data_IF_451309278130
#
_entry.id   IF_451309278130
#
_cell.length_a   1.000
_cell.length_b   1.000
_cell.length_c   1.000
_cell.angle_alpha   90.00
_cell.angle_beta   90.00
_cell.angle_gamma   90.00
#
_symmetry.space_group_name_H-M   'P 1'
#
loop_
_entity.id
_entity.type
_entity.pdbx_description
1 polymer ?
#
# COMPACT_ATOMS: atom_id res chain seq x y z
N UNK A 1 -11.91 -19.59 -47.23
CA UNK A 1 -12.71 -20.23 -46.15
C UNK A 1 -12.92 -21.55 -46.26
N UNK A 2 -13.09 -22.80 -45.44
CA UNK A 2 -13.21 -24.23 -45.37
C UNK A 2 -14.88 -23.74 -45.04
N UNK A 3 -15.82 -24.49 -45.47
CA UNK A 3 -17.48 -24.48 -45.06
C UNK A 3 -17.09 -24.85 -43.28
N UNK A 4 -16.34 -25.84 -42.81
CA UNK A 4 -16.12 -25.35 -41.25
C UNK A 4 -15.28 -24.42 -40.41
N UNK A 5 -15.33 -23.66 -40.84
CA UNK A 5 -14.50 -22.24 -40.61
C UNK A 5 -15.88 -21.75 -39.87
N UNK A 6 -17.06 -21.30 -41.29
CA UNK A 6 -17.95 -20.66 -40.96
C UNK A 6 -18.73 -21.09 -40.02
N UNK A 7 -18.71 -22.58 -39.84
CA UNK A 7 -20.22 -22.80 -38.80
C UNK A 7 -19.20 -23.03 -37.32
N UNK A 8 -18.01 -22.88 -37.43
CA UNK A 8 -17.34 -22.58 -35.74
C UNK A 8 -17.72 -21.22 -35.77
N UNK A 9 -17.93 -20.43 -36.33
CA UNK A 9 -17.88 -18.99 -36.13
C UNK A 9 -19.60 -18.74 -35.69
N UNK A 10 -20.65 -19.05 -36.82
CA UNK A 10 -21.45 -19.29 -36.23
C UNK A 10 -22.27 -19.87 -34.57
N UNK A 11 -21.57 -20.94 -34.34
CA UNK A 11 -21.94 -21.55 -33.45
C UNK A 11 -20.91 -20.72 -32.31
N UNK A 12 -19.92 -20.30 -32.38
CA UNK A 12 -19.51 -19.43 -31.39
C UNK A 12 -20.28 -17.78 -30.73
N UNK A 13 -20.90 -17.33 -32.26
CA UNK A 13 -21.83 -16.22 -32.11
C UNK A 13 -22.68 -16.48 -31.19
N UNK A 14 -23.93 -17.75 -32.06
CA UNK A 14 -24.84 -18.34 -31.29
C UNK A 14 -24.66 -18.52 -29.42
N UNK A 15 -23.73 -19.13 -29.31
CA UNK A 15 -22.95 -18.92 -27.99
C UNK A 15 -22.99 -18.23 -26.94
N UNK A 16 -22.31 -16.66 -27.87
CA UNK A 16 -22.27 -15.66 -26.72
C UNK A 16 -24.07 -14.63 -26.68
N UNK A 17 -24.65 -15.17 -28.27
CA UNK A 17 -25.72 -14.38 -28.10
C UNK A 17 -26.89 -14.87 -27.09
N UNK A 18 -26.73 -16.08 -26.88
CA UNK A 18 -27.32 -16.80 -25.33
C UNK A 18 -26.98 -16.60 -24.20
N UNK A 19 -25.35 -16.25 -23.20
CA UNK A 19 -25.03 -15.95 -22.42
C UNK A 19 -25.59 -14.08 -22.64
N UNK A 20 -25.30 -13.46 -23.62
CA UNK A 20 -25.94 -11.68 -23.31
C UNK A 20 -27.50 -12.18 -22.89
N UNK A 21 -27.98 -12.60 -23.86
CA UNK A 21 -29.80 -12.76 -23.42
C UNK A 21 -29.87 -13.08 -21.74
N UNK A 22 -29.34 -14.08 -21.52
CA UNK A 22 -29.01 -14.20 -20.12
C UNK A 22 -28.74 -13.89 -18.80
N UNK A 23 -27.29 -12.84 -19.45
CA UNK A 23 -27.02 -11.82 -19.04
C UNK A 23 -28.02 -10.80 -18.47
N UNK A 24 -28.76 -10.51 -19.71
CA UNK A 24 -29.84 -9.17 -19.58
C UNK A 24 -30.76 -9.32 -18.62
N UNK A 25 -31.14 -10.94 -18.66
CA UNK A 25 -32.11 -11.42 -17.77
C UNK A 25 -32.17 -10.85 -16.63
N UNK A 26 -30.78 -10.64 -15.68
CA UNK A 26 -31.06 -10.18 -14.64
C UNK A 26 -30.89 -8.89 -14.48
N UNK A 27 -30.83 -8.31 -15.24
CA UNK A 27 -31.26 -6.84 -15.09
C UNK A 27 -32.45 -6.26 -15.31
N UNK A 28 -32.73 -6.56 -13.76
CA UNK A 28 -34.15 -6.00 -13.34
C UNK A 28 -34.39 -4.46 -13.06
N UNK A 29 -33.91 -4.10 -12.99
CA UNK A 29 -33.83 -1.83 -12.32
C UNK A 29 -33.16 -1.37 -13.69
N UNK A 30 -34.32 -1.26 -14.66
CA UNK A 30 -33.72 -0.13 -15.65
C UNK A 30 -33.68 1.06 -15.39
N UNK A 31 -32.65 1.84 -15.77
CA UNK A 31 -32.49 3.43 -15.62
C UNK A 31 -33.07 3.67 -17.29
N UNK A 32 -33.84 5.24 -16.26
CA UNK A 32 -34.68 6.07 -17.43
C UNK A 32 -33.72 7.53 -17.78
N UNK A 33 -32.89 7.53 -17.26
CA UNK A 33 -32.11 8.68 -17.37
C UNK A 33 -31.43 8.81 -18.51
N UNK A 34 -31.47 8.00 -19.56
CA UNK A 34 -30.96 8.47 -20.61
C UNK A 34 -29.20 8.63 -20.69
N UNK A 35 -28.52 8.71 -21.61
CA UNK A 35 -27.20 8.40 -21.45
C UNK A 35 -26.38 9.60 -20.16
N UNK A 36 -27.14 10.03 -19.64
CA UNK A 36 -26.27 10.83 -18.12
C UNK A 36 -25.75 9.94 -17.21
N UNK A 37 -24.55 9.91 -16.98
CA UNK A 37 -23.90 9.68 -15.44
C UNK A 37 -24.96 10.09 -14.12
N UNK A 38 -24.27 9.09 -13.28
CA UNK A 38 -24.72 9.28 -11.85
C UNK A 38 -24.19 10.81 -11.64
N UNK A 39 -22.84 10.72 -11.97
CA UNK A 39 -22.02 12.32 -11.36
C UNK A 39 -22.51 13.46 -11.76
N UNK A 40 -23.03 13.00 -13.14
CA UNK A 40 -24.19 14.32 -13.75
C UNK A 40 -25.43 14.75 -13.43
N UNK A 41 -25.94 13.60 -12.74
CA UNK A 41 -27.39 13.58 -12.39
C UNK A 41 -27.07 14.28 -10.95
N UNK A 42 -26.01 14.07 -10.44
CA UNK A 42 -26.03 14.57 -8.77
C UNK A 42 -25.98 16.08 -8.51
N UNK A 43 -24.56 16.44 -10.05
CA UNK A 43 -24.42 18.22 -10.27
C UNK A 43 -25.95 18.99 -10.71
N UNK A 44 -26.24 17.78 -11.54
CA UNK A 44 -27.68 18.99 -11.73
C UNK A 44 -28.27 18.93 -10.85
N UNK A 45 -28.44 18.17 -9.60
CA UNK A 45 -29.50 17.80 -8.52
C UNK A 45 -28.59 18.69 -7.64
N UNK A 46 -27.29 18.94 -7.37
CA UNK A 46 -26.78 20.33 -6.76
C UNK A 46 -26.94 21.56 -6.99
N UNK A 47 -27.15 21.89 -8.63
CA UNK A 47 -26.91 22.72 -9.16
C UNK A 47 -28.08 23.29 -8.89
N UNK A 48 -29.16 22.59 -8.91
CA UNK A 48 -30.77 22.89 -8.59
C UNK A 48 -31.48 23.07 -7.04
N UNK A 49 -30.74 22.32 -6.26
CA UNK A 49 -31.23 22.27 -4.87
C UNK A 49 -29.81 22.52 -3.50
N UNK A 50 -29.14 23.06 -4.29
CA UNK A 50 -27.60 22.76 -3.01
C UNK A 50 -27.32 21.76 -2.70
N UNK A 51 -28.02 20.48 -2.99
CA UNK A 51 -28.21 19.31 -1.99
C UNK A 51 -27.69 18.12 -3.37
N UNK A 52 -26.38 17.43 -2.73
CA UNK A 52 -25.89 15.93 -3.67
C UNK A 52 -27.05 14.88 -3.45
N UNK A 53 -27.14 14.44 -4.05
CA UNK A 53 -28.59 12.96 -3.72
C UNK A 53 -27.48 11.79 -2.75
N UNK A 54 -28.69 11.11 -1.74
CA UNK A 54 -27.90 9.95 -1.82
C UNK A 54 -28.17 8.94 -2.77
N UNK A 55 -27.22 7.95 -2.28
CA UNK A 55 -27.07 6.58 -3.28
C UNK A 55 -29.30 5.98 -3.29
N UNK A 56 -29.66 6.24 -1.85
CA UNK A 56 -31.06 5.70 -2.32
C UNK A 56 -32.01 6.88 -2.97
N UNK A 57 -31.87 8.32 -3.24
CA UNK A 57 -32.39 9.36 -3.55
C UNK A 57 -31.99 9.40 -5.11
N UNK A 58 -30.70 8.67 -5.85
CA UNK A 58 -30.09 8.91 -6.77
C UNK A 58 -30.74 7.50 -7.10
N UNK A 59 -30.82 6.38 -6.67
CA UNK A 59 -31.59 5.07 -7.29
C UNK A 59 -33.04 5.38 -7.86
N UNK A 60 -33.82 6.08 -6.89
CA UNK A 60 -35.22 6.19 -7.56
C UNK A 60 -35.46 7.61 -8.38
N UNK A 61 -34.66 8.56 -8.47
CA UNK A 61 -34.75 9.63 -9.40
C UNK A 61 -34.06 8.98 -11.24
N UNK A 62 -33.45 7.70 -11.15
CA UNK A 62 -33.13 7.22 -12.23
C UNK A 62 -33.81 5.95 -12.82
N UNK A 63 -34.61 5.67 -11.76
CA UNK A 63 -35.63 4.78 -12.16
C UNK A 63 -37.49 5.01 -12.39
N UNK A 64 -37.50 6.12 -12.45
CA UNK A 64 -38.58 6.98 -11.58
C UNK A 64 -38.73 7.66 -13.04
N UNK A 65 -39.97 7.46 -14.05
CA UNK A 65 -40.07 8.42 -15.26
C UNK A 65 -40.39 9.77 -14.60
N UNK A 66 -40.48 10.91 -15.72
CA UNK A 66 -40.70 12.07 -15.39
C UNK A 66 -42.93 11.93 -14.76
N UNK A 67 -43.39 11.18 -15.47
CA UNK A 67 -44.51 11.16 -14.59
C UNK A 67 -45.02 10.74 -13.14
N UNK A 68 -43.43 10.46 -12.44
CA UNK A 68 -43.62 10.19 -11.33
C UNK A 68 -43.65 8.62 -10.86
N UNK A 69 -44.21 8.03 -11.96
CA UNK A 69 -44.20 6.15 -12.53
C UNK A 69 -42.95 5.70 -12.12
N UNK A 70 -43.15 4.50 -10.77
CA UNK A 70 -41.73 3.22 -11.27
C UNK A 70 -41.55 2.76 -12.96
N UNK A 71 -40.63 2.10 -13.36
CA UNK A 71 -40.42 1.87 -14.93
C UNK A 71 -41.44 0.49 -14.98
N UNK A 72 -41.19 -0.43 -13.90
CA UNK A 72 -41.81 -1.44 -13.62
C UNK A 72 -41.77 -2.04 -12.36
N UNK A 73 -42.80 -3.00 -11.65
CA UNK A 73 -43.37 -3.24 -10.64
C UNK A 73 -42.26 -3.74 -9.73
N UNK A 74 -41.47 -4.44 -10.24
CA UNK A 74 -39.56 -4.85 -9.48
C UNK A 74 -39.16 -3.64 -8.70
N UNK A 75 -38.98 -2.57 -9.40
CA UNK A 75 -38.63 -1.51 -9.16
C UNK A 75 -39.23 -0.86 -8.23
N UNK A 76 -40.76 -0.57 -8.25
CA UNK A 76 -41.62 -0.57 -7.59
C UNK A 76 -41.50 -0.85 -6.08
N UNK A 77 -41.36 -2.16 -6.18
CA UNK A 77 -41.30 -2.88 -4.61
C UNK A 77 -39.68 -2.43 -4.10
N UNK A 78 -38.95 -2.66 -4.49
CA UNK A 78 -37.81 -1.84 -4.04
C UNK A 78 -38.34 -0.56 -3.49
N UNK A 79 -38.39 0.15 -4.41
CA UNK A 79 -38.83 1.85 -4.13
C UNK A 79 -39.20 2.04 -2.40
N UNK A 80 -40.70 0.94 -2.73
CA UNK A 80 -41.40 0.69 -1.32
C UNK A 80 -40.40 0.17 0.01
N UNK A 81 -39.82 -0.52 -0.64
CA UNK A 81 -38.34 -1.20 0.51
C UNK A 81 -37.86 -0.02 1.44
N UNK A 82 -37.13 0.65 0.30
CA UNK A 82 -36.11 2.13 0.60
C UNK A 82 -37.38 3.14 1.41
N UNK A 83 -38.33 3.44 1.11
CA UNK A 83 -39.40 4.16 2.11
C UNK A 83 -39.36 3.75 3.26
N UNK A 84 -39.99 2.12 3.52
CA UNK A 84 -40.05 1.26 4.65
C UNK A 84 -39.03 1.41 5.74
N UNK A 85 -37.58 1.40 5.07
CA UNK A 85 -36.53 1.34 6.02
C UNK A 85 -35.99 3.13 6.47
N UNK A 86 -36.73 3.87 5.48
CA UNK A 86 -36.10 5.15 5.91
C UNK A 86 -37.29 5.56 7.11
N UNK A 87 -38.24 5.17 6.99
CA UNK A 87 -39.37 5.29 8.10
C UNK A 87 -38.65 4.90 9.50
N UNK A 88 -38.55 3.90 9.42
CA UNK A 88 -37.97 2.67 10.15
C UNK A 88 -37.00 3.25 11.24
N UNK A 89 -35.77 4.27 10.59
CA UNK A 89 -34.71 4.37 10.76
C UNK A 89 -34.83 5.92 10.87
N UNK A 90 -35.50 6.38 11.48
CA UNK A 90 -35.38 8.28 11.39
C UNK A 90 -34.75 8.93 11.72
N UNK A 91 -33.59 8.63 13.03
CA UNK A 91 -32.26 8.89 13.93
C UNK A 91 -31.28 8.96 12.92
N UNK A 92 -30.89 8.34 11.76
CA UNK A 92 -30.47 8.06 11.29
C UNK A 92 -30.04 9.46 10.02
N UNK A 93 -30.65 10.66 10.40
CA UNK A 93 -30.98 11.94 9.79
C UNK A 93 -29.56 12.10 9.20
N UNK A 94 -28.57 11.63 8.90
CA UNK A 94 -27.38 12.40 8.28
C UNK A 94 -26.67 11.00 7.61
N UNK A 95 -26.92 9.32 7.67
CA UNK A 95 -27.13 8.16 7.40
C UNK A 95 -27.84 7.70 5.84
N UNK A 96 -27.85 8.58 5.06
CA UNK A 96 -28.41 8.65 3.71
C UNK A 96 -26.82 9.47 3.00
N UNK A 97 -26.17 8.79 3.85
CA UNK A 97 -24.04 9.10 3.11
C UNK A 97 -23.42 7.46 2.86
N UNK A 98 -22.63 7.80 1.97
CA UNK A 98 -21.78 6.78 1.57
C UNK A 98 -20.75 6.37 2.94
N UNK A 99 -20.98 7.25 3.81
CA UNK A 99 -19.84 6.94 4.88
C UNK A 99 -20.25 5.79 5.67
N UNK A 100 -20.89 4.76 6.03
CA UNK A 100 -21.29 3.72 6.23
C UNK A 100 -21.46 2.20 5.40
N UNK A 101 -21.04 1.04 5.31
CA UNK A 101 -21.45 -0.25 4.80
C UNK A 101 -22.24 -0.69 4.92
N UNK A 102 -23.17 -0.19 5.65
CA UNK A 102 -24.47 -0.89 6.31
C UNK A 102 -25.77 0.43 6.19
N UNK A 103 -25.37 1.35 5.56
CA UNK A 103 -26.32 2.06 4.83
C UNK A 103 -27.81 1.26 4.14
N UNK A 104 -28.98 2.18 4.16
CA UNK A 104 -30.27 1.74 3.68
C UNK A 104 -30.26 0.87 2.25
N UNK A 105 -28.94 1.85 1.69
CA UNK A 105 -28.93 0.79 -0.08
C UNK A 105 -28.33 -0.50 0.25
N UNK A 106 -27.51 -0.90 1.10
CA UNK A 106 -27.03 -2.21 1.43
C UNK A 106 -27.86 -3.11 2.50
N UNK A 107 -28.96 -2.41 3.12
CA UNK A 107 -29.78 -3.40 3.77
C UNK A 107 -31.13 -3.82 2.98
N UNK A 108 -31.58 -2.80 2.17
CA UNK A 108 -32.73 -3.31 1.13
C UNK A 108 -32.24 -4.36 -0.04
N UNK A 109 -30.96 -4.48 -0.80
CA UNK A 109 -29.77 -5.03 -1.63
C UNK A 109 -29.19 -6.12 -1.51
N UNK A 110 -29.08 -6.07 -0.09
CA UNK A 110 -27.66 -6.77 1.06
C UNK A 110 -26.24 -6.12 0.80
N UNK A 111 -25.69 -6.87 1.16
CA UNK A 111 -24.24 -6.48 1.63
C UNK A 111 -23.51 -6.03 0.07
N UNK A 112 -22.81 -5.32 0.42
CA UNK A 112 -22.25 -4.92 -1.02
C UNK A 112 -21.18 -6.04 -1.89
N UNK A 113 -21.06 -5.93 -3.54
CA UNK A 113 -20.21 -7.21 -3.58
C UNK A 113 -18.83 -6.61 -3.55
N UNK A 114 -17.31 -7.49 -3.28
CA UNK A 114 -16.21 -6.81 -3.48
C UNK A 114 -16.44 -6.60 -4.81
N UNK A 115 -15.46 -5.57 -4.85
CA UNK A 115 -14.54 -4.55 -6.02
C UNK A 115 -15.30 -4.04 -6.53
N UNK A 116 -16.58 -3.36 -6.19
CA UNK A 116 -17.25 -2.05 -6.22
C UNK A 116 -18.31 -1.56 -6.21
N UNK A 117 -18.91 -0.88 -5.24
CA UNK A 117 -19.87 0.26 -4.68
C UNK A 117 -20.63 0.52 -5.37
N UNK A 118 -22.39 -0.27 -5.67
CA UNK A 118 -23.41 0.00 -6.45
C UNK A 118 -23.74 1.68 -6.15
N UNK A 119 -24.15 2.55 -7.29
CA UNK A 119 -24.71 3.42 -6.96
C UNK A 119 -23.80 4.62 -7.26
N UNK A 120 -22.42 4.60 -6.73
CA UNK A 120 -21.42 5.09 -6.37
C UNK A 120 -20.47 5.42 -7.62
N UNK A 121 -21.16 5.61 -8.57
CA UNK A 121 -20.03 5.29 -10.28
C UNK A 121 -19.03 4.41 -10.44
N UNK A 122 -18.18 4.80 -11.23
CA UNK A 122 -16.95 3.82 -11.56
C UNK A 122 -15.73 4.29 -10.58
N UNK A 123 -14.99 3.18 -9.71
CA UNK A 123 -13.89 3.31 -9.22
C UNK A 123 -13.77 2.71 -7.50
N UNK A 124 -14.72 3.46 -6.68
CA UNK A 124 -14.72 2.82 -5.62
C UNK A 124 -14.83 1.63 -5.31
N UNK A 125 -14.11 0.70 -4.67
CA UNK A 125 -14.71 -0.42 -3.94
C UNK A 125 -14.97 -0.36 -2.51
N UNK A 126 -15.36 -0.95 -1.94
CA UNK A 126 -16.02 -1.31 -0.78
C UNK A 126 -14.45 -1.35 0.49
N UNK A 127 -13.37 -1.83 0.24
CA UNK A 127 -12.51 -1.73 1.05
C UNK A 127 -11.60 -0.03 0.77
N UNK A 128 -11.98 0.70 -0.23
CA UNK A 128 -11.05 1.54 -0.65
C UNK A 128 -12.13 2.92 -0.16
N UNK A 129 -13.87 2.37 0.28
CA UNK A 129 -14.39 3.81 0.89
C UNK A 129 -14.38 3.40 2.45
N UNK A 130 -14.98 2.12 2.51
CA UNK A 130 -14.97 1.87 4.28
C UNK A 130 -13.59 1.35 5.04
N UNK A 131 -12.63 0.70 4.46
CA UNK A 131 -11.92 0.20 4.84
C UNK A 131 -12.19 -1.40 4.84
N UNK A 132 -10.75 -2.23 5.30
CA UNK A 132 -10.91 -3.63 5.07
C UNK A 132 -11.47 -3.86 6.42
N UNK A 133 -12.55 -5.29 6.58
CA UNK A 133 -13.45 -5.55 7.60
C UNK A 133 -12.76 -5.35 8.76
N UNK A 134 -13.33 -5.07 10.04
CA UNK A 134 -12.68 -5.05 11.48
C UNK A 134 -11.85 -6.70 11.48
N UNK A 135 -12.57 -7.80 11.05
CA UNK A 135 -11.85 -8.77 11.63
C UNK A 135 -10.65 -9.36 10.24
N UNK A 136 -10.43 -8.46 9.73
CA UNK A 136 -9.13 -8.51 8.63
C UNK A 136 -8.27 -7.38 9.13
N UNK A 137 -8.76 -6.44 9.71
CA UNK A 137 -8.14 -5.67 10.47
C UNK A 137 -7.22 -6.42 11.76
N UNK A 138 -8.17 -7.10 12.96
CA UNK A 138 -7.66 -7.58 13.95
C UNK A 138 -6.19 -8.49 13.34
N UNK A 139 -7.04 -9.40 12.30
CA UNK A 139 -5.95 -9.81 11.72
C UNK A 139 -4.29 -9.75 11.52
N UNK A 140 -4.50 -8.53 10.73
CA UNK A 140 -2.95 -7.57 10.37
C UNK A 140 -2.44 -6.90 11.48
N UNK A 141 -3.33 -6.50 12.80
CA UNK A 141 -3.13 -6.37 13.83
C UNK A 141 -1.62 -7.29 14.65
N UNK A 142 -2.41 -8.18 14.45
CA UNK A 142 -1.87 -9.56 15.42
C UNK A 142 -0.49 -9.95 14.20
N UNK A 143 -0.71 -9.63 12.97
CA UNK A 143 0.25 -10.39 12.20
C UNK A 143 1.10 -9.35 12.55
N UNK A 144 0.93 -7.80 11.90
CA UNK A 144 2.06 -6.96 12.45
C UNK A 144 2.70 -6.76 13.76
N UNK A 145 2.18 -7.34 15.20
CA UNK A 145 2.50 -7.57 16.09
C UNK A 145 3.53 -8.75 16.31
N UNK A 146 3.42 -9.73 15.59
CA UNK A 146 4.14 -11.20 15.62
C UNK A 146 5.46 -10.61 14.78
N UNK A 147 5.46 -9.99 13.45
CA UNK A 147 6.57 -9.18 12.72
C UNK A 147 7.58 -8.28 13.35
N UNK A 148 6.72 -7.34 14.34
CA UNK A 148 7.46 -7.29 14.86
C UNK A 148 8.14 -7.39 16.35
N UNK A 149 7.90 -8.78 16.38
CA UNK A 149 8.68 -9.12 18.21
C UNK A 149 9.71 -9.92 16.94
N UNK A 150 10.04 -10.32 16.05
CA UNK A 150 10.27 -11.00 15.30
C UNK A 150 12.06 -10.32 15.23
N UNK A 151 11.35 -9.01 14.64
CA UNK A 151 12.82 -7.98 14.67
C UNK A 151 13.25 -7.43 15.63
N UNK A 152 12.27 -7.43 16.46
CA UNK A 152 13.04 -6.57 18.11
C UNK A 152 14.49 -8.07 18.26
N UNK A 153 13.70 -9.42 18.33
CA UNK A 153 14.56 -10.59 18.25
C UNK A 153 15.61 -10.59 17.86
N UNK A 154 15.47 -10.26 16.13
CA UNK A 154 16.55 -10.46 15.50
C UNK A 154 17.51 -9.18 15.39
N UNK A 155 17.36 -7.88 15.89
CA UNK A 155 17.85 -6.88 15.98
C UNK A 155 18.81 -7.35 17.18
N UNK A 156 18.38 -8.09 18.64
CA UNK A 156 19.38 -8.65 19.71
C UNK A 156 20.25 -9.44 19.45
N UNK A 157 19.57 -10.06 18.63
CA UNK A 157 20.92 -11.43 17.94
C UNK A 157 21.60 -11.33 17.31
N UNK A 158 21.50 -9.44 16.19
CA UNK A 158 22.71 -8.77 15.48
C UNK A 158 23.43 -8.07 16.68
N UNK A 159 22.85 -7.51 17.78
CA UNK A 159 23.29 -7.20 18.88
C UNK A 159 24.28 -7.27 19.14
N UNK A 160 24.48 -8.75 19.81
CA UNK A 160 25.32 -10.01 20.46
C UNK A 160 25.82 -10.22 19.47
N UNK A 161 25.85 -10.75 17.65
CA UNK A 161 27.04 -10.95 16.76
C UNK A 161 27.99 -9.37 16.41
N UNK A 162 27.52 -8.35 16.57
CA UNK A 162 27.96 -7.58 16.46
C UNK A 162 29.24 -7.35 17.55
N UNK A 163 28.60 -7.70 19.10
CA UNK A 163 30.04 -7.51 20.43
C UNK A 163 30.93 -8.15 20.13
N UNK A 164 30.69 -9.51 19.72
CA UNK A 164 31.38 -10.75 19.59
C UNK A 164 32.43 -10.88 18.56
N UNK A 165 31.84 -9.88 17.12
CA UNK A 165 32.87 -9.27 16.42
C UNK A 165 33.79 -8.61 16.49
N UNK A 166 33.55 -7.36 17.54
CA UNK A 166 34.12 -6.29 18.17
C UNK A 166 35.56 -6.75 18.92
N UNK A 167 34.42 -8.20 19.97
CA UNK A 167 35.66 -8.54 21.08
C UNK A 167 36.53 -9.65 20.23
N UNK A 168 36.25 -10.13 19.18
CA UNK A 168 37.56 -11.24 18.33
C UNK A 168 37.99 -9.74 17.70
N UNK A 169 38.31 -9.10 17.05
CA UNK A 169 39.17 -7.57 16.53
C UNK A 169 39.81 -7.26 18.09
N UNK A 170 39.19 -7.16 19.32
CA UNK A 170 40.31 -6.80 19.94
C UNK A 170 41.54 -7.94 20.59
N UNK A 171 40.90 -9.48 20.64
CA UNK A 171 41.97 -10.36 21.31
C UNK A 171 42.91 -10.77 20.14
N UNK A 172 43.16 -10.39 19.12
CA UNK A 172 43.95 -10.64 18.13
C UNK A 172 45.43 -10.41 18.36
N UNK A 173 45.85 -10.14 19.36
CA UNK A 173 47.24 -9.37 19.64
C UNK A 173 47.57 -9.89 20.86
N UNK A 174 48.65 -11.03 21.25
CA UNK A 174 49.35 -11.63 21.85
C UNK A 174 50.44 -10.50 22.20
N UNK A 175 51.24 -9.45 21.57
CA UNK A 175 52.27 -9.21 22.13
C UNK A 175 52.39 -7.73 22.40
N UNK A 176 51.62 -6.95 22.16
CA UNK A 176 50.97 -5.70 22.35
C UNK A 176 49.84 -5.13 23.50
N UNK A 177 50.23 -5.21 24.73
CA UNK A 177 49.27 -4.48 25.60
C UNK A 177 49.22 -2.79 24.97
N UNK A 178 48.14 -2.54 24.31
CA UNK A 178 47.81 -1.11 23.56
C UNK A 178 47.77 -0.39 21.95
N UNK A 179 47.59 -1.63 21.39
CA UNK A 179 47.02 -1.37 19.82
C UNK A 179 45.95 -2.29 19.38
N UNK A 180 44.79 -2.28 19.00
CA UNK A 180 44.34 -3.60 18.06
C UNK A 180 44.22 -3.35 16.69
N UNK A 181 44.49 -4.01 15.97
CA UNK A 181 44.42 -4.32 14.29
C UNK A 181 43.61 -5.22 14.46
N UNK A 182 43.01 -4.27 13.17
CA UNK A 182 41.20 -5.12 12.29
C UNK A 182 42.31 -6.36 11.83
N UNK A 183 41.58 -7.83 12.06
CA UNK A 183 42.00 -8.82 10.95
C UNK A 183 40.40 -8.53 10.10
N UNK A 184 39.82 -8.47 9.24
CA UNK A 184 39.52 -8.84 7.77
C UNK A 184 39.98 -9.83 7.00
N UNK A 185 39.70 -11.17 6.83
CA UNK A 185 40.43 -12.00 5.94
C UNK A 185 40.70 -11.80 4.59
N UNK A 186 41.78 -11.34 3.94
CA UNK A 186 42.24 -11.36 2.50
C UNK A 186 43.19 -12.75 2.74
N UNK A 187 42.87 -13.62 1.79
CA UNK A 187 43.27 -14.90 1.04
C UNK A 187 44.81 -14.64 1.16
N UNK A 188 45.27 -16.03 1.62
CA UNK A 188 46.85 -15.90 1.74
C UNK A 188 48.07 -15.63 0.31
N UNK A 189 47.53 -15.27 -0.94
CA UNK A 189 48.03 -15.72 -1.67
C UNK A 189 47.96 -13.82 -2.06
N UNK A 190 49.03 -12.89 -2.35
CA UNK A 190 48.80 -12.07 -3.24
C UNK A 190 48.29 -10.65 -2.37
N UNK A 191 49.25 -9.89 -1.99
CA UNK A 191 49.90 -8.41 -2.62
C UNK A 191 51.23 -8.28 -2.10
N UNK A 192 51.95 -7.97 -3.23
CA UNK A 192 53.33 -7.39 -2.72
C UNK A 192 53.43 -6.17 -3.81
N UNK A 193 52.59 -5.28 -3.83
CA UNK A 193 52.35 -3.66 -4.11
C UNK A 193 51.97 -3.06 -3.11
N UNK A 194 52.55 -1.87 -2.89
CA UNK A 194 51.74 -0.63 -2.30
C UNK A 194 50.94 -0.46 -1.99
N UNK A 195 50.23 -0.02 -1.13
CA UNK A 195 48.78 0.61 -0.79
C UNK A 195 49.10 2.21 -0.63
N UNK A 196 48.89 2.85 -1.33
CA UNK A 196 49.17 4.57 -0.96
C UNK A 196 48.12 5.08 -0.21
N UNK A 197 48.53 6.09 1.03
CA UNK A 197 48.40 6.55 2.24
C UNK A 197 46.76 7.05 1.93
N UNK A 198 46.49 7.82 0.74
CA UNK A 198 45.12 8.13 0.07
C UNK A 198 44.23 7.41 0.04
N UNK A 199 44.35 5.90 -0.12
CA UNK A 199 43.32 5.47 0.43
C UNK A 199 42.98 4.59 1.49
N UNK A 200 43.89 4.51 2.32
CA UNK A 200 43.53 3.99 3.88
C UNK A 200 42.72 5.14 4.18
N UNK A 201 42.88 6.13 4.42
CA UNK A 201 42.51 7.54 4.74
C UNK A 201 40.73 7.61 4.46
N UNK A 202 40.40 7.13 3.21
CA UNK A 202 39.29 7.30 2.67
C UNK A 202 38.27 6.17 3.52
N UNK A 203 38.65 4.70 3.59
CA UNK A 203 38.20 4.37 4.43
C UNK A 203 37.87 4.18 5.58
N UNK A 204 38.63 5.06 5.94
CA UNK A 204 38.48 5.24 7.56
C UNK A 204 37.62 6.17 8.13
N UNK A 205 37.77 7.00 7.26
CA UNK A 205 36.47 8.26 7.27
C UNK A 205 34.94 7.23 7.51
N UNK A 206 34.93 6.42 6.48
CA UNK A 206 33.53 5.70 6.34
C UNK A 206 33.34 4.71 7.38
N UNK A 207 33.88 4.50 8.04
CA UNK A 207 34.01 3.76 9.37
C UNK A 207 33.58 4.41 10.56
N UNK A 208 33.88 5.98 10.94
CA UNK A 208 34.16 6.81 11.82
C UNK A 208 32.75 6.94 12.29
N UNK A 209 31.61 7.05 10.86
CA UNK A 209 30.68 7.58 10.88
C UNK A 209 29.48 6.47 11.99
N UNK A 210 29.69 4.49 11.66
CA UNK A 210 28.84 4.08 12.34
C UNK A 210 29.13 3.41 13.99
N UNK A 211 30.79 3.66 14.17
CA UNK A 211 31.31 3.41 15.45
C UNK A 211 32.00 3.91 16.18
N UNK A 212 32.07 5.42 16.01
CA UNK A 212 32.66 6.47 17.33
C UNK A 212 33.86 5.63 17.99
N UNK A 213 34.76 5.27 16.84
CA UNK A 213 35.94 5.07 18.03
C UNK A 213 37.23 6.08 17.72
N UNK A 214 37.73 6.31 18.61
CA UNK A 214 38.88 7.39 18.87
C UNK A 214 40.23 6.97 18.11
N UNK A 215 40.91 7.95 17.91
CA UNK A 215 42.30 7.60 17.26
C UNK A 215 43.36 6.90 18.10
N UNK A 216 43.91 5.69 17.71
CA UNK A 216 44.66 5.22 18.74
C UNK A 216 46.25 5.87 18.55
N UNK A 217 46.94 5.81 19.79
CA UNK A 217 48.06 6.49 20.65
C UNK A 217 49.42 6.31 19.71
N UNK A 218 49.77 5.08 18.47
CA UNK A 218 50.84 5.01 18.64
C UNK A 218 51.04 5.65 17.09
N UNK A 219 50.35 6.61 16.25
CA UNK A 219 50.61 7.49 15.50
C UNK A 219 51.52 8.73 15.64
N UNK A 220 51.54 9.30 16.73
CA UNK A 220 52.45 10.10 17.57
C UNK A 220 53.48 9.74 17.75
N UNK A 221 53.82 8.48 17.70
CA UNK A 221 55.32 8.32 18.05
C UNK A 221 56.45 8.22 16.59
N UNK A 222 56.04 8.40 15.65
CA UNK A 222 57.09 8.26 14.43
C UNK A 222 57.27 10.18 13.56
N UNK A 223 57.20 10.86 14.16
CA UNK A 223 57.23 12.88 13.90
C UNK A 223 58.13 12.80 14.58
N UNK A 224 58.99 12.16 15.72
CA UNK A 224 59.94 12.84 16.38
C UNK A 224 61.08 12.14 16.20
N UNK A 225 61.37 11.54 14.91
CA UNK A 225 62.65 10.69 13.99
C UNK A 225 62.99 12.26 13.11
N UNK A 226 62.55 12.81 12.49
CA UNK A 226 62.57 13.99 11.27
C UNK A 226 62.45 15.14 11.82
N UNK A 227 63.56 15.65 13.03
CA UNK A 227 64.27 17.30 12.93
C UNK A 227 65.66 16.61 13.12
N UNK A 228 66.87 16.82 12.27
CA UNK A 228 68.04 17.09 12.42
C UNK A 228 68.70 18.30 11.69
N UNK A 229 69.21 19.57 12.83
CA UNK A 229 69.12 20.93 12.25
C UNK A 229 69.88 20.77 10.79
N UNK A 230 69.42 21.84 10.01
CA UNK A 230 70.12 22.13 8.90
C UNK A 230 70.74 23.82 9.28
N UNK A 231 72.33 24.20 9.38
CA UNK A 231 72.48 25.18 9.53
C UNK A 231 72.21 25.86 8.25
N UNK A 232 72.37 27.23 8.45
CA UNK A 232 72.25 28.29 7.67
C UNK A 232 73.08 28.77 7.55
N UNK A 233 74.20 28.58 5.71
CA UNK A 233 75.33 29.65 6.08
C UNK A 233 74.74 30.82 5.70
N UNK A 234 75.52 32.25 6.45
CA UNK A 234 75.38 32.91 5.98
C UNK A 234 76.11 33.48 4.19
N UNK A 235 75.86 34.11 3.36
CA UNK A 235 75.94 35.05 2.78
C UNK A 235 75.19 35.61 1.36
#
# INVERSE_FOLDING_TARGET
MSATHKDDVWEYVQRYSDINKKSKSYHKYFHCAGTKSFADINEEEFVKNGVKLDRVDLFIRTRVKKSGQPVNEETAAMIIKFQEVKITQPSSSSSSSIASAYDIYSQVFGKERPGRVRGVGTGPTPTSLWGTSSQCQAQLRAENAQLNAMVKELAERLGKVKSIVVKLAFWACPCCPGHAFVVLGMSLLSWRVCLDEAVATVMWKELEGHLNIGVPCCMFSMESRIVGPVELDDT
#
